data_IF_837472015522
#
_entry.id   IF_837472015522
#
_cell.length_a   1.000
_cell.length_b   1.000
_cell.length_c   1.000
_cell.angle_alpha   90.00
_cell.angle_beta   90.00
_cell.angle_gamma   90.00
#
_symmetry.space_group_name_H-M   'P 1'
#
loop_
_entity.id
_entity.type
_entity.pdbx_description
1 polymer ?
#
# COMPACT_ATOMS: atom_id res chain seq x y z
N UNK A 1 -1.15 4.98 18.09
CA UNK A 1 -0.74 4.77 17.09
C UNK A 1 0.04 6.60 16.01
N UNK A 2 1.44 6.32 15.82
CA UNK A 2 1.78 7.38 15.81
C UNK A 2 1.15 8.11 13.84
N UNK A 3 1.35 7.31 13.04
CA UNK A 3 0.07 7.53 12.02
C UNK A 3 -0.30 6.60 11.66
N UNK A 4 -1.22 7.08 10.96
CA UNK A 4 -2.20 5.86 10.19
C UNK A 4 -2.54 6.18 9.18
N UNK A 5 -2.13 5.20 8.19
CA UNK A 5 -2.90 5.21 6.73
C UNK A 5 -3.83 4.14 6.28
N UNK A 6 -4.09 5.26 5.14
CA UNK A 6 -5.63 4.16 4.40
C UNK A 6 -4.75 4.08 2.67
N UNK A 7 -4.81 2.91 2.61
CA UNK A 7 -4.18 2.81 0.50
C UNK A 7 -5.09 2.15 0.05
N UNK A 8 -5.29 2.29 -1.21
CA UNK A 8 -5.99 1.28 -2.04
C UNK A 8 -5.20 1.55 -3.07
N UNK A 9 -5.98 0.78 -4.25
CA UNK A 9 -4.96 0.18 -5.72
C UNK A 9 -6.49 -0.25 -6.38
N UNK A 10 -6.22 0.51 -7.75
CA UNK A 10 -7.20 -0.17 -8.80
C UNK A 10 -6.54 -0.27 -9.90
N UNK A 11 -7.59 -1.25 -10.73
CA UNK A 11 -7.17 -0.97 -12.48
C UNK A 11 -8.05 -1.19 -13.41
N UNK A 12 -8.35 -0.76 -14.31
CA UNK A 12 -9.23 -0.57 -15.62
C UNK A 12 -9.02 -1.99 -16.09
N UNK A 13 -8.93 -2.82 -16.09
CA UNK A 13 -8.61 -4.42 -16.66
C UNK A 13 -7.53 -4.67 -15.99
N UNK A 14 -6.98 -6.81 -15.72
CA UNK A 14 -6.23 -6.87 -14.74
C UNK A 14 -5.12 -7.45 -15.71
N UNK A 15 -4.12 -7.29 -16.25
CA UNK A 15 -3.39 -5.72 -16.33
C UNK A 15 -4.50 -4.95 -17.28
N UNK A 16 -4.07 -3.61 -16.63
CA UNK A 16 -4.77 -2.69 -17.31
C UNK A 16 -3.93 -1.23 -17.02
N UNK A 17 -4.48 -0.04 -17.39
CA UNK A 17 -4.31 1.00 -16.35
C UNK A 17 -4.68 0.95 -15.08
N UNK A 18 -3.57 1.46 -14.08
CA UNK A 18 -3.80 1.75 -12.72
C UNK A 18 -3.66 2.37 -12.05
N UNK A 19 -4.22 2.48 -11.02
CA UNK A 19 -4.19 3.58 -10.25
C UNK A 19 -3.96 3.62 -8.58
N UNK A 20 -3.47 4.13 -8.12
CA UNK A 20 -3.17 3.99 -6.12
C UNK A 20 -3.30 5.25 -5.56
N UNK A 21 -3.58 5.34 -4.46
CA UNK A 21 -3.67 6.01 -3.27
C UNK A 21 -3.80 6.07 -2.07
N UNK A 22 -3.15 6.59 -1.24
CA UNK A 22 -2.93 6.04 0.16
C UNK A 22 -3.20 8.04 0.84
N UNK A 23 -3.99 7.97 2.16
CA UNK A 23 -3.55 8.68 2.69
C UNK A 23 -3.13 8.87 4.31
N UNK A 24 -2.16 9.59 5.11
CA UNK A 24 -1.66 9.17 6.22
C UNK A 24 -2.05 10.62 7.25
N UNK A 25 -2.53 10.08 8.21
CA UNK A 25 -2.83 10.72 9.08
C UNK A 25 -1.76 10.92 10.55
N UNK A 26 -2.25 12.03 11.35
CA UNK A 26 -1.13 11.93 12.62
C UNK A 26 -2.12 10.84 13.79
N UNK A 27 -1.81 11.30 14.61
CA UNK A 27 -1.96 10.59 15.87
C UNK A 27 -3.63 10.94 16.02
N UNK A 28 -3.80 12.34 15.73
CA UNK A 28 -5.25 13.49 15.86
C UNK A 28 -6.15 13.01 15.06
N UNK A 29 -5.79 12.18 14.30
CA UNK A 29 -6.60 12.09 12.96
C UNK A 29 -6.51 12.97 11.82
N UNK A 30 -5.88 13.93 11.84
CA UNK A 30 -5.67 15.23 11.00
C UNK A 30 -4.80 14.47 9.55
N UNK A 31 -5.21 14.84 8.41
CA UNK A 31 -4.69 14.52 7.17
C UNK A 31 -3.06 15.34 7.06
N UNK A 32 -1.95 14.09 6.94
CA UNK A 32 -1.01 15.11 6.81
C UNK A 32 -0.86 14.92 5.49
N UNK A 33 -0.98 13.93 4.51
CA UNK A 33 -0.71 13.88 3.26
C UNK A 33 -1.76 13.42 2.27
N UNK A 34 -2.22 13.45 1.50
CA UNK A 34 -3.12 12.71 0.68
C UNK A 34 -2.10 12.29 -0.80
N UNK A 35 -2.55 11.44 -1.31
CA UNK A 35 -1.01 11.38 -2.19
C UNK A 35 -1.74 10.41 -3.45
N UNK A 36 -2.34 10.76 -4.72
CA UNK A 36 -2.37 9.64 -5.68
C UNK A 36 -0.94 9.38 -6.77
N UNK A 37 -1.13 7.94 -7.78
CA UNK A 37 -0.50 8.28 -8.54
C UNK A 37 -0.86 7.10 -9.93
N UNK A 38 -0.57 7.09 -10.59
CA UNK A 38 -0.91 6.04 -11.77
C UNK A 38 0.26 5.53 -12.91
N UNK A 39 -0.58 4.55 -13.25
CA UNK A 39 0.35 3.48 -14.06
C UNK A 39 -0.36 3.34 -15.52
N UNK A 40 0.11 3.28 -16.28
CA UNK A 40 -0.49 2.75 -17.80
C UNK A 40 -0.64 0.93 -17.85
N UNK A 41 0.25 0.30 -17.00
CA UNK A 41 -0.08 -0.78 -17.22
C UNK A 41 0.24 -1.44 -15.94
N UNK A 42 -1.07 -1.85 -14.94
CA UNK A 42 -0.64 -2.54 -13.95
C UNK A 42 -0.99 -3.78 -13.03
N UNK A 43 -1.41 -4.74 -12.20
CA UNK A 43 -2.26 -5.47 -11.55
C UNK A 43 -2.87 -4.79 -10.69
N UNK A 44 -4.08 -5.01 -10.12
CA UNK A 44 -4.67 -4.59 -9.01
C UNK A 44 -3.48 -4.81 -7.79
N UNK A 45 -3.24 -5.88 -7.51
CA UNK A 45 -2.14 -6.31 -6.26
C UNK A 45 -0.91 -5.41 -6.29
N UNK A 46 0.06 -5.11 -7.32
CA UNK A 46 1.06 -4.33 -8.12
C UNK A 46 0.33 -2.88 -6.91
N UNK A 47 -0.91 -2.07 -7.56
CA UNK A 47 -1.40 -1.32 -7.05
C UNK A 47 -1.57 -1.06 -5.64
N UNK A 48 -2.38 -2.13 -5.24
CA UNK A 48 -2.40 -2.26 -3.54
C UNK A 48 -1.34 -2.03 -3.00
N UNK A 49 -0.34 -2.83 -3.03
CA UNK A 49 0.85 -2.73 -2.76
C UNK A 49 1.84 -1.51 -3.20
N UNK A 50 1.96 -1.08 -4.40
CA UNK A 50 2.44 0.37 -4.54
C UNK A 50 1.88 1.50 -3.45
N UNK A 51 0.43 1.51 -3.20
CA UNK A 51 0.31 2.30 -2.13
C UNK A 51 0.80 2.63 -0.91
N UNK A 52 0.59 1.12 -0.51
CA UNK A 52 1.52 0.88 1.15
C UNK A 52 2.83 1.42 1.19
N UNK A 53 3.57 0.55 0.04
CA UNK A 53 5.34 0.77 0.08
C UNK A 53 5.52 2.64 -0.20
N UNK A 54 4.64 3.12 -0.57
CA UNK A 54 4.51 4.67 -0.95
C UNK A 54 4.43 5.45 0.17
N UNK A 55 3.28 5.41 1.18
CA UNK A 55 2.91 5.82 2.17
C UNK A 55 4.28 5.73 3.69
N UNK A 56 4.72 4.59 3.13
CA UNK A 56 5.70 3.90 4.19
C UNK A 56 6.98 4.99 3.79
N UNK A 57 7.23 4.97 2.59
CA UNK A 57 8.34 6.01 1.88
C UNK A 57 8.20 7.29 2.48
N UNK A 58 6.83 7.95 2.66
CA UNK A 58 6.62 9.81 3.20
C UNK A 58 6.47 9.32 4.42
N UNK A 59 6.33 8.34 5.21
CA UNK A 59 6.40 8.40 6.67
C UNK A 59 7.64 8.63 7.06
N UNK A 60 8.85 7.72 6.52
CA UNK A 60 9.64 7.43 6.80
C UNK A 60 10.57 9.28 6.57
N UNK A 61 10.24 9.80 5.73
CA UNK A 61 10.73 11.14 5.40
C UNK A 61 10.18 12.04 6.70
N UNK A 62 9.08 12.32 7.13
CA UNK A 62 8.26 12.87 8.32
C UNK A 62 9.13 12.36 9.52
N UNK A 63 9.23 11.60 10.14
CA UNK A 63 9.50 11.15 11.08
C UNK A 63 10.59 11.87 12.08
N UNK A 64 10.02 11.91 13.28
CA UNK A 64 11.38 12.04 13.71
C UNK A 64 12.46 10.89 14.43
N UNK A 65 13.35 10.87 14.27
CA UNK A 65 14.48 9.94 14.35
C UNK A 65 14.70 9.47 15.63
N UNK A 66 14.58 10.33 16.83
CA UNK A 66 14.50 9.85 17.96
C UNK A 66 13.85 9.21 18.63
N UNK A 67 12.88 8.35 17.86
CA UNK A 67 12.58 6.73 19.04
C UNK A 67 11.59 6.69 17.47
N UNK A 68 11.12 4.95 17.94
CA UNK A 68 10.57 4.16 16.89
C UNK A 68 9.22 4.89 16.71
N UNK A 69 8.75 4.70 15.51
CA UNK A 69 7.51 5.08 14.93
C UNK A 69 6.43 3.79 14.88
N UNK A 70 5.01 4.18 15.57
CA UNK A 70 4.16 2.83 15.14
C UNK A 70 3.52 3.51 14.16
N UNK A 71 2.83 2.60 12.74
CA UNK A 71 2.16 2.89 11.66
C UNK A 71 1.36 1.73 11.84
N UNK A 72 0.09 1.84 11.54
CA UNK A 72 -1.33 1.42 11.17
C UNK A 72 -2.01 1.38 9.67
N UNK A 73 -1.61 0.20 8.74
CA UNK A 73 -2.26 0.83 7.79
C UNK A 73 -3.65 -0.36 7.58
N UNK A 74 -4.25 0.52 7.09
CA UNK A 74 -5.29 0.19 6.59
C UNK A 74 -5.83 -0.13 5.41
N UNK A 75 -6.20 -1.57 4.44
CA UNK A 75 -6.46 -1.51 3.17
C UNK A 75 -7.33 -2.79 2.71
N UNK A 76 -7.76 -2.74 2.12
CA UNK A 76 -8.96 -3.87 2.22
C UNK A 76 -8.16 -5.33 1.19
N UNK A 77 -7.31 -4.78 0.97
CA UNK A 77 -6.48 -6.43 -0.09
C UNK A 77 -6.26 -7.44 0.84
N UNK A 78 -6.75 -8.25 0.61
CA UNK A 78 -6.08 -9.33 2.17
C UNK A 78 -5.07 -9.87 1.41
N UNK A 79 -4.16 -10.02 0.26
CA UNK A 79 -3.25 -10.21 -0.02
C UNK A 79 -1.97 -9.71 0.38
N UNK A 80 -2.54 -8.25 0.87
CA UNK A 80 -1.35 -7.19 0.96
C UNK A 80 -1.72 -7.36 2.35
N UNK A 81 -2.41 -7.42 3.31
CA UNK A 81 -2.51 -7.48 4.71
C UNK A 81 -2.47 -8.54 5.20
N UNK A 82 -2.88 -9.59 4.42
CA UNK A 82 -2.09 -11.40 5.01
C UNK A 82 -0.68 -11.41 4.73
N UNK A 83 -0.26 -10.95 4.04
CA UNK A 83 1.27 -11.31 3.47
C UNK A 83 2.45 -10.52 4.48
N UNK A 84 1.26 -9.46 5.56
CA UNK A 84 2.19 -8.71 6.70
C UNK A 84 1.68 -9.64 7.72
N UNK A 85 0.58 -9.74 7.86
CA UNK A 85 0.19 -10.25 9.68
C UNK A 85 -0.09 -11.85 9.75
N UNK A 86 -0.38 -12.52 8.53
CA UNK A 86 0.48 -14.07 8.76
C UNK A 86 1.16 -14.23 8.07
N UNK A 87 2.56 -13.49 8.16
CA UNK A 87 3.77 -13.62 8.24
C UNK A 87 4.27 -13.92 6.88
N UNK A 88 3.50 -14.51 5.62
CA UNK A 88 3.71 -14.89 4.33
C UNK A 88 4.87 -13.94 3.54
N UNK A 89 5.65 -12.53 3.97
CA UNK A 89 6.94 -12.08 3.50
C UNK A 89 8.11 -12.84 3.95
N UNK A 90 8.12 -13.28 5.21
CA UNK A 90 8.87 -13.68 6.22
C UNK A 90 9.50 -15.09 5.52
N UNK A 91 8.11 -15.81 5.23
CA UNK A 91 8.28 -17.02 4.32
C UNK A 91 8.64 -17.38 2.95
N UNK A 92 8.40 -16.02 2.54
CA UNK A 92 8.73 -15.98 0.97
C UNK A 92 10.34 -15.70 1.07
N UNK A 93 10.88 -14.47 1.79
CA UNK A 93 12.17 -14.73 1.73
C UNK A 93 12.78 -15.25 2.11
N UNK A 94 12.55 -16.34 3.49
CA UNK A 94 13.30 -18.11 3.84
C UNK A 94 13.62 -18.69 2.52
N UNK A 95 12.95 -18.48 1.37
CA UNK A 95 12.53 -19.63 0.05
C UNK A 95 12.95 -18.72 -0.69
N UNK A 96 14.18 -17.94 -0.21
CA UNK A 96 14.41 -17.09 -1.65
C UNK A 96 13.48 -16.35 -2.81
N UNK A 97 12.52 -15.77 -2.27
CA UNK A 97 11.80 -15.06 -2.70
C UNK A 97 10.73 -16.43 -3.73
N UNK A 98 10.24 -17.56 -3.32
CA UNK A 98 9.46 -18.17 -3.90
C UNK A 98 8.54 -18.81 -3.07
N UNK A 99 7.46 -18.92 -3.98
CA UNK A 99 6.32 -19.44 -3.61
C UNK A 99 6.32 -21.46 -3.02
N UNK A 100 4.97 -21.82 -2.40
CA UNK A 100 5.54 -23.47 -2.10
C UNK A 100 5.36 -23.87 -3.47
N UNK A 101 5.02 -23.80 -4.40
CA UNK A 101 4.55 -24.57 -5.87
C UNK A 101 6.09 -24.27 -6.57
N UNK A 102 7.10 -23.00 -6.01
CA UNK A 102 8.40 -22.82 -6.66
C UNK A 102 8.35 -22.12 -7.69
N UNK A 103 7.05 -21.10 -7.59
CA UNK A 103 7.35 -19.92 -8.39
C UNK A 103 8.12 -18.49 -8.14
N UNK A 104 8.42 -17.78 -8.83
CA UNK A 104 8.73 -16.42 -8.61
C UNK A 104 7.45 -15.54 -7.28
N UNK A 105 7.61 -15.56 -6.90
CA UNK A 105 6.87 -14.16 -6.55
C UNK A 105 6.62 -13.13 -6.58
N UNK A 106 5.72 -12.65 -7.63
CA UNK A 106 4.92 -11.60 -7.80
C UNK A 106 5.42 -10.05 -7.70
N UNK A 107 6.27 -9.07 -8.19
CA UNK A 107 6.06 -7.97 -7.01
C UNK A 107 7.37 -8.10 -6.64
N UNK A 108 8.52 -8.27 -6.47
CA UNK A 108 9.54 -8.75 -5.37
C UNK A 108 10.30 -8.01 -5.11
N UNK A 109 10.11 -6.42 -5.95
CA UNK A 109 10.42 -5.72 -6.01
C UNK A 109 10.04 -4.78 -4.80
N UNK A 110 8.56 -4.10 -4.84
CA UNK A 110 7.60 -3.73 -3.60
C UNK A 110 7.84 -4.93 -2.77
N UNK A 111 8.04 -5.96 -2.54
CA UNK A 111 8.18 -6.87 -1.41
C UNK A 111 9.33 -6.96 -0.93
N UNK A 112 10.00 -6.43 -1.30
CA UNK A 112 11.18 -6.05 -0.80
C UNK A 112 11.39 -5.00 -0.40
N UNK A 113 11.12 -3.72 -0.65
CA UNK A 113 11.11 -2.81 0.10
C UNK A 113 10.02 -2.44 1.14
N UNK A 114 8.92 -2.99 0.99
CA UNK A 114 8.23 -3.42 2.26
C UNK A 114 9.00 -4.09 3.61
N UNK A 115 9.43 -4.92 2.79
CA UNK A 115 10.45 -5.69 3.92
C UNK A 115 11.30 -5.17 4.47
N UNK A 116 12.47 -4.75 4.20
CA UNK A 116 12.95 -3.00 4.64
C UNK A 116 12.42 -2.62 5.75
N UNK A 117 10.83 -2.14 5.23
CA UNK A 117 10.28 -1.09 6.39
C UNK A 117 10.05 -2.16 7.51
N UNK A 118 9.34 -3.37 7.73
CA UNK A 118 8.81 -4.15 8.16
C UNK A 118 9.82 -4.53 9.53
N UNK A 119 11.03 -5.03 9.36
CA UNK A 119 12.38 -5.38 9.58
C UNK A 119 13.40 -3.92 10.16
N UNK A 120 12.89 -3.06 9.92
CA UNK A 120 13.60 -1.56 10.71
C UNK A 120 13.46 -1.29 11.90
N UNK A 121 13.93 -1.01 12.58
CA UNK A 121 14.26 -0.79 13.94
C UNK A 121 13.49 0.55 14.33
N UNK A 122 13.12 1.61 13.25
CA UNK A 122 12.72 2.50 13.30
C UNK A 122 11.12 2.70 12.86
N UNK A 123 10.54 1.12 12.63
CA UNK A 123 9.16 1.21 12.36
C UNK A 123 8.47 0.35 13.04
N UNK A 124 7.38 0.35 13.46
CA UNK A 124 6.56 -0.71 13.89
C UNK A 124 5.35 -0.64 13.38
N UNK A 125 5.31 -1.55 12.21
CA UNK A 125 4.23 -1.85 11.53
C UNK A 125 2.82 -2.97 11.66
N UNK A 126 1.80 -2.38 11.55
CA UNK A 126 0.76 -3.26 11.59
C UNK A 126 -0.10 -3.18 10.27
N UNK A 127 -1.05 -4.11 9.96
CA UNK A 127 -1.74 -3.72 8.82
C UNK A 127 -3.80 -4.48 9.23
N UNK A 128 -4.42 -3.50 9.00
CA UNK A 128 -5.52 -4.08 8.99
C UNK A 128 -6.57 -4.53 7.81
N UNK A 129 -7.31 -5.07 7.75
CA UNK A 129 -8.14 -5.38 6.47
C UNK A 129 -9.49 -4.48 6.94
N UNK A 130 -10.00 -3.29 6.04
CA UNK A 130 -11.09 -2.91 6.39
C UNK A 130 -12.04 -3.85 5.16
N UNK A 131 -12.93 -3.87 5.48
CA UNK A 131 -14.07 -4.44 4.66
C UNK A 131 -14.29 -3.53 3.08
N UNK A 132 -14.31 -3.75 1.81
CA UNK A 132 -14.68 -2.70 0.76
C UNK A 132 -15.86 -2.42 0.75
N UNK A 133 -15.99 -1.27 0.53
CA UNK A 133 -17.46 -0.73 0.35
C UNK A 133 -18.64 -0.85 1.58
N UNK A 134 -17.93 -0.79 2.56
CA UNK A 134 -18.48 -0.86 3.95
C UNK A 134 -18.72 0.46 4.68
N UNK A 135 -18.98 1.19 4.15
CA UNK A 135 -19.37 2.73 4.55
C UNK A 135 -17.82 3.22 5.48
N UNK A 136 -16.73 3.16 5.33
CA UNK A 136 -15.57 3.57 6.01
C UNK A 136 -15.03 4.77 5.13
N UNK A 137 -15.33 5.75 5.50
CA UNK A 137 -14.79 7.09 4.80
C UNK A 137 -13.68 7.33 4.43
N UNK A 138 -12.47 6.98 5.13
CA UNK A 138 -11.39 6.81 4.56
C UNK A 138 -10.79 5.80 3.36
N UNK A 139 -11.70 5.02 3.83
CA UNK A 139 -11.37 3.81 2.88
C UNK A 139 -11.92 4.14 1.38
N UNK A 140 -13.54 4.58 1.96
CA UNK A 140 -13.88 5.43 0.33
C UNK A 140 -13.26 6.34 -0.25
N UNK A 141 -12.76 7.56 0.26
CA UNK A 141 -11.79 8.07 -0.35
C UNK A 141 -10.71 7.90 -0.82
N UNK A 142 -9.80 7.23 -0.47
CA UNK A 142 -8.75 6.27 -1.47
C UNK A 142 -9.24 5.34 -2.30
N UNK A 143 -10.07 5.16 -2.29
CA UNK A 143 -10.99 4.07 -3.67
C UNK A 143 -11.40 5.21 -4.66
N UNK A 144 -12.12 5.73 -4.14
CA UNK A 144 -11.86 7.13 -5.32
C UNK A 144 -10.79 7.72 -5.81
N UNK A 145 -9.80 8.08 -4.90
CA UNK A 145 -8.77 8.67 -5.33
C UNK A 145 -7.68 8.02 -6.62
N UNK A 146 -7.67 6.85 -6.21
CA UNK A 146 -7.14 5.94 -6.89
C UNK A 146 -7.67 5.66 -8.95
N UNK A 147 -9.32 5.66 -8.68
CA UNK A 147 -9.74 5.69 -9.70
C UNK A 147 -9.72 6.75 -10.64
N UNK A 148 -9.81 8.17 -9.92
CA UNK A 148 -9.38 8.99 -10.50
C UNK A 148 -8.28 8.97 -11.15
N UNK A 149 -7.45 8.89 -10.39
CA UNK A 149 -6.12 8.20 -11.25
C UNK A 149 -5.79 7.95 -12.09
N UNK A 150 -6.71 6.72 -12.18
CA UNK A 150 -6.93 5.91 -13.72
C UNK A 150 -7.41 7.00 -14.48
N UNK A 151 -8.42 7.41 -14.51
CA UNK A 151 -8.87 8.54 -15.14
C UNK A 151 -8.38 9.84 -16.28
N UNK A 152 -7.48 10.35 -15.20
CA UNK A 152 -6.75 11.56 -15.00
C UNK A 152 -5.60 11.08 -16.51
N UNK A 153 -5.23 9.48 -16.16
CA UNK A 153 -4.49 8.96 -17.41
C UNK A 153 -4.94 8.59 -18.38
N UNK A 154 -5.79 8.31 -17.97
CA UNK A 154 -6.84 7.85 -19.76
C UNK A 154 -6.77 9.45 -20.50
N UNK A 155 -7.26 10.34 -19.88
CA UNK A 155 -7.44 11.60 -20.44
C UNK A 155 -6.49 12.44 -20.78
N UNK A 156 -5.29 12.53 -19.71
CA UNK A 156 -3.68 12.53 -20.57
C UNK A 156 -3.19 11.88 -22.35
N UNK A 157 -3.30 10.84 -21.56
CA UNK A 157 -3.49 9.48 -23.11
C UNK A 157 -4.00 9.79 -24.23
N UNK A 158 -5.17 10.34 -24.42
CA UNK A 158 -5.99 10.86 -25.06
C UNK A 158 -5.92 12.35 -25.68
N UNK A 159 -4.39 13.04 -25.65
CA UNK A 159 -4.43 14.37 -25.61
C UNK A 159 -3.12 14.38 -27.03
#
# INVERSE_FOLDING_TARGET
MDYTVYADGACSGNPGPGGYAFIIMNENKDILLKVSGSRSKATNNQMELTAIVRALVHIRALENHSRKQTVAIYSDSAYCVNAIEEGWIYTWKKNGWKTKAGREVKNIDLWLELYRFLTSTKMEIQAVKVKGHSGDKYNELVDKAAKEAIRNLNANSAK
#
